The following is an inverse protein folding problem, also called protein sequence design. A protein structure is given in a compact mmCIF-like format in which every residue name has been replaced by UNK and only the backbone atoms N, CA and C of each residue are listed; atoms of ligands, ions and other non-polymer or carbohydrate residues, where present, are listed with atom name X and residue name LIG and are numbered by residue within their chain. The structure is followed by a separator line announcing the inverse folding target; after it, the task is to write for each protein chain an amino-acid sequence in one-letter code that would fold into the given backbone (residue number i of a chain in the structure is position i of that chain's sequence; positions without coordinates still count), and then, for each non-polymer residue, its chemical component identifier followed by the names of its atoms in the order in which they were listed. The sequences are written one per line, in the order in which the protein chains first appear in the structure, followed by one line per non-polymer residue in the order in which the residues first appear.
data_IF_623324601913
#
_entry.id   IF_623324601913
#
_cell.length_a   1.000
_cell.length_b   1.000
_cell.length_c   1.000
_cell.angle_alpha   90.00
_cell.angle_beta   90.00
_cell.angle_gamma   90.00
#
_symmetry.space_group_name_H-M   'P 1'
#
loop_
_entity.id
_entity.type
_entity.pdbx_description
1 polymer ?
#
# COMPACT_ATOMS: atom_id res chain seq x y z
N UNK A 1 -48.25 -11.42 -25.26
CA UNK A 1 -47.37 -12.42 -24.85
C UNK A 1 -46.40 -12.55 -24.73
N UNK A 2 -45.55 -11.99 -25.83
CA UNK A 2 -43.98 -12.18 -25.66
C UNK A 2 -43.84 -10.70 -25.12
N UNK A 3 -44.07 -9.75 -24.78
CA UNK A 3 -43.75 -8.51 -24.58
C UNK A 3 -43.71 -8.62 -22.57
N UNK A 4 -44.45 -9.09 -22.35
CA UNK A 4 -44.69 -10.10 -21.29
C UNK A 4 -43.41 -10.75 -20.31
N UNK A 5 -43.04 -11.85 -21.60
CA UNK A 5 -41.92 -12.96 -20.96
C UNK A 5 -41.14 -12.33 -21.37
N UNK A 6 -40.58 -10.71 -22.10
CA UNK A 6 -39.08 -10.47 -21.88
C UNK A 6 -38.92 -9.55 -20.77
N UNK A 7 -40.00 -8.95 -20.66
CA UNK A 7 -40.13 -8.07 -19.39
C UNK A 7 -40.03 -9.38 -17.99
N UNK A 8 -40.44 -10.23 -17.82
CA UNK A 8 -40.57 -11.06 -16.62
C UNK A 8 -38.67 -11.54 -17.04
N UNK A 9 -38.34 -12.06 -17.62
CA UNK A 9 -36.52 -12.62 -17.87
C UNK A 9 -35.93 -11.09 -17.76
N UNK A 10 -36.14 -10.37 -18.05
CA UNK A 10 -35.41 -8.92 -18.06
C UNK A 10 -35.27 -8.55 -16.24
N UNK A 11 -36.63 -8.82 -15.61
CA UNK A 11 -36.57 -9.06 -14.06
C UNK A 11 -35.69 -9.57 -13.43
N UNK A 12 -35.84 -10.74 -14.04
CA UNK A 12 -35.28 -12.20 -13.12
C UNK A 12 -33.62 -12.05 -13.63
N UNK A 13 -33.11 -11.38 -14.43
CA UNK A 13 -31.42 -11.10 -14.43
C UNK A 13 -30.90 -9.84 -13.93
N UNK A 14 -32.23 -8.72 -14.03
CA UNK A 14 -31.92 -7.99 -12.74
C UNK A 14 -31.60 -7.77 -11.38
N UNK A 15 -32.49 -9.19 -10.42
CA UNK A 15 -32.48 -9.51 -9.67
C UNK A 15 -31.32 -10.33 -9.23
N UNK A 16 -30.95 -11.17 -10.14
CA UNK A 16 -29.47 -12.30 -9.70
C UNK A 16 -28.03 -11.30 -10.02
N UNK A 17 -28.26 -9.98 -10.56
CA UNK A 17 -26.85 -9.32 -10.50
C UNK A 17 -26.67 -8.19 -9.31
N UNK A 18 -27.33 -8.37 -8.28
CA UNK A 18 -27.48 -7.15 -7.45
C UNK A 18 -27.32 -7.34 -5.95
N UNK A 19 -27.43 -8.82 -5.56
CA UNK A 19 -26.84 -8.98 -3.92
C UNK A 19 -25.88 -9.21 -3.71
N UNK A 20 -25.13 -8.27 -3.40
CA UNK A 20 -23.80 -9.05 -2.46
C UNK A 20 -24.58 -9.05 -0.86
N UNK A 21 -25.07 -10.08 -0.37
CA UNK A 21 -25.68 -10.77 0.61
C UNK A 21 -24.32 -10.46 1.60
N UNK A 22 -24.20 -10.29 2.82
CA UNK A 22 -23.04 -10.28 4.00
C UNK A 22 -23.65 -11.92 4.13
N UNK A 23 -22.39 -12.56 4.26
CA UNK A 23 -22.49 -13.51 4.76
C UNK A 23 -22.91 -13.97 6.15
N UNK A 24 -24.76 -15.13 6.27
CA UNK A 24 -25.20 -15.51 6.61
C UNK A 24 -24.73 -15.20 8.65
N UNK A 25 -23.41 -16.01 8.88
CA UNK A 25 -22.95 -15.32 9.92
C UNK A 25 -22.35 -14.24 10.60
N UNK A 26 -21.93 -13.22 9.62
CA UNK A 26 -21.66 -11.68 9.73
C UNK A 26 -22.90 -10.94 10.30
N UNK A 27 -24.66 -11.22 10.07
CA UNK A 27 -25.43 -10.86 10.69
C UNK A 27 -25.69 -10.85 12.41
N UNK A 28 -24.93 -12.40 12.79
CA UNK A 28 -24.49 -12.45 14.25
C UNK A 28 -23.58 -11.68 14.61
N UNK A 29 -23.85 -10.70 15.58
CA UNK A 29 -22.87 -10.19 16.82
C UNK A 29 -21.55 -10.59 17.36
N UNK A 30 -21.90 -11.91 18.01
CA UNK A 30 -20.50 -13.22 18.28
C UNK A 30 -19.54 -13.20 16.59
N UNK A 31 -19.76 -12.96 15.89
CA UNK A 31 -18.55 -13.14 15.03
C UNK A 31 -18.23 -12.40 14.86
N UNK A 32 -18.49 -10.85 14.76
CA UNK A 32 -17.84 -9.84 15.22
C UNK A 32 -16.69 -9.46 16.67
N UNK A 33 -17.64 -9.82 17.73
CA UNK A 33 -17.06 -9.94 18.96
C UNK A 33 -15.71 -10.86 19.24
N UNK A 34 -16.06 -12.12 18.45
CA UNK A 34 -14.72 -12.94 18.53
C UNK A 34 -14.09 -12.67 17.00
N UNK A 35 -13.97 -12.14 16.36
CA UNK A 35 -12.44 -11.31 15.65
C UNK A 35 -12.23 -10.32 16.59
N UNK A 36 -13.09 -9.58 16.98
CA UNK A 36 -12.23 -8.29 17.86
C UNK A 36 -11.43 -8.93 19.23
N UNK A 37 -12.18 -9.70 19.77
CA UNK A 37 -11.47 -10.69 21.13
C UNK A 37 -10.26 -11.19 20.27
N UNK A 38 -10.15 -12.22 19.04
CA UNK A 38 -8.68 -12.65 18.77
C UNK A 38 -7.50 -11.43 18.65
N UNK A 39 -7.80 -10.51 17.60
CA UNK A 39 -7.32 -9.07 17.23
C UNK A 39 -6.80 -9.14 18.94
N UNK A 40 -7.50 -8.23 19.56
CA UNK A 40 -6.78 -7.81 20.86
C UNK A 40 -5.66 -8.78 21.64
N UNK A 41 -5.78 -9.99 21.42
CA UNK A 41 -5.37 -11.34 22.37
C UNK A 41 -4.00 -11.38 21.45
N UNK A 42 -4.01 -11.39 20.00
CA UNK A 42 -2.91 -11.51 19.36
C UNK A 42 -1.97 -10.10 19.38
N UNK A 43 -2.33 -9.24 19.70
CA UNK A 43 -1.80 -7.32 19.88
C UNK A 43 -1.37 -7.60 21.21
N UNK A 44 -1.82 -8.31 22.50
CA UNK A 44 -1.44 -8.45 23.70
C UNK A 44 -0.04 -9.70 23.82
N UNK A 45 -0.36 -10.44 22.84
CA UNK A 45 0.70 -11.67 22.77
C UNK A 45 2.09 -11.33 22.02
N UNK A 46 1.86 -10.12 21.86
CA UNK A 46 2.97 -9.48 20.60
C UNK A 46 4.34 -9.19 20.88
N UNK A 47 5.52 -9.74 21.00
CA UNK A 47 6.75 -9.47 21.57
C UNK A 47 7.55 -8.66 20.10
N UNK A 48 8.20 -7.73 20.95
CA UNK A 48 8.63 -7.14 20.10
C UNK A 48 10.62 -7.40 19.69
N UNK A 49 10.65 -7.42 18.38
CA UNK A 49 12.32 -7.68 18.10
C UNK A 49 13.03 -6.43 18.29
N UNK A 50 13.97 -6.30 19.09
CA UNK A 50 14.93 -5.77 19.56
C UNK A 50 15.98 -5.85 18.75
N UNK A 51 16.55 -6.56 17.99
CA UNK A 51 17.38 -7.20 17.15
C UNK A 51 17.58 -5.84 16.24
N UNK A 52 19.31 -5.89 15.82
CA UNK A 52 19.74 -5.61 14.57
C UNK A 52 19.10 -5.91 13.46
N UNK A 53 18.80 -5.41 12.90
CA UNK A 53 18.16 -6.46 11.46
C UNK A 53 19.47 -6.80 10.76
N UNK A 54 19.34 -7.84 10.21
CA UNK A 54 20.39 -8.66 9.19
C UNK A 54 20.07 -7.89 7.98
N UNK A 55 19.16 -8.37 7.58
CA UNK A 55 18.83 -7.90 6.40
C UNK A 55 16.97 -7.07 5.92
N UNK A 56 16.81 -6.08 5.00
CA UNK A 56 16.12 -4.83 4.92
C UNK A 56 15.47 -5.33 3.94
N UNK A 57 14.14 -5.94 3.25
CA UNK A 57 13.41 -5.88 2.18
C UNK A 57 12.43 -4.46 2.38
N UNK A 58 12.52 -4.24 1.06
CA UNK A 58 11.84 -2.80 0.70
C UNK A 58 10.90 -3.14 -0.64
N UNK A 59 9.18 -3.16 -0.20
CA UNK A 59 8.39 -3.22 -1.46
C UNK A 59 7.88 -2.01 -1.77
N UNK A 60 8.23 -1.44 -2.95
CA UNK A 60 7.20 -0.40 -3.37
C UNK A 60 6.73 -0.43 -4.36
N UNK A 61 4.80 -0.14 -3.99
CA UNK A 61 4.12 0.00 -4.64
C UNK A 61 3.86 1.02 -5.26
N UNK A 62 4.83 1.64 -6.47
CA UNK A 62 4.20 2.73 -7.33
C UNK A 62 3.35 3.63 -7.89
N UNK A 63 2.98 4.48 -7.32
CA UNK A 63 1.10 4.82 -6.93
C UNK A 63 0.21 4.08 -6.34
N UNK A 64 0.42 3.36 -5.44
CA UNK A 64 -0.17 2.53 -4.63
C UNK A 64 -0.78 2.98 -3.18
N UNK A 65 -1.60 4.31 -3.48
CA UNK A 65 -2.62 4.65 -2.67
C UNK A 65 -3.32 4.07 -1.85
N UNK A 66 -4.15 4.47 -0.70
CA UNK A 66 -4.61 3.68 0.27
C UNK A 66 -6.21 2.96 -0.81
N UNK A 67 -6.36 3.80 -1.50
CA UNK A 67 -7.50 3.94 -2.59
C UNK A 67 -7.50 2.83 -3.63
N UNK A 68 -6.34 2.47 -4.26
CA UNK A 68 -5.80 1.36 -4.88
C UNK A 68 -5.60 0.28 -4.45
N UNK A 69 -5.09 0.45 -3.02
CA UNK A 69 -5.05 -0.88 -2.46
C UNK A 69 -6.08 -1.37 -1.83
N UNK A 70 -7.14 -0.66 -1.61
CA UNK A 70 -8.44 -1.51 -1.06
C UNK A 70 -8.81 -1.81 -2.36
N UNK A 71 -8.76 -1.23 -3.58
CA UNK A 71 -9.45 -1.52 -4.97
C UNK A 71 -9.12 -2.97 -4.90
N UNK A 72 -7.34 -3.43 -5.07
CA UNK A 72 -6.83 -4.61 -5.21
C UNK A 72 -6.78 -5.71 -4.23
N UNK A 73 -7.99 -5.25 -2.69
CA UNK A 73 -8.10 -6.39 -1.62
C UNK A 73 -9.37 -7.01 -2.63
N UNK A 74 -10.38 -5.69 -2.47
CA UNK A 74 -11.55 -6.33 -3.39
C UNK A 74 -11.39 -7.28 -4.43
N UNK A 75 -10.54 -6.94 -5.10
CA UNK A 75 -10.35 -7.50 -6.53
C UNK A 75 -9.94 -9.08 -5.97
N UNK A 76 -8.63 -8.94 -5.16
CA UNK A 76 -7.93 -10.49 -5.12
C UNK A 76 -9.42 -11.29 -4.35
N UNK A 77 -9.71 -10.70 -3.25
CA UNK A 77 -11.15 -11.05 -2.90
C UNK A 77 -12.40 -12.25 -4.09
N UNK A 78 -12.64 -11.34 -4.99
CA UNK A 78 -13.45 -11.43 -5.98
C UNK A 78 -13.01 -12.79 -6.50
N UNK A 79 -11.52 -12.91 -7.08
CA UNK A 79 -11.08 -13.68 -8.21
C UNK A 79 -10.68 -14.96 -6.83
N UNK A 80 -10.91 -14.44 -5.61
CA UNK A 80 -11.04 -16.00 -4.87
C UNK A 80 -12.35 -16.13 -4.51
N UNK A 81 -13.38 -16.11 -5.31
CA UNK A 81 -14.78 -16.33 -4.78
C UNK A 81 -15.03 -15.92 -3.88
N UNK A 82 -14.57 -15.23 -3.09
CA UNK A 82 -15.24 -14.24 -1.53
C UNK A 82 -16.08 -12.95 -2.06
N UNK A 83 -16.45 -12.19 -1.22
CA UNK A 83 -17.04 -11.01 -1.18
C UNK A 83 -15.92 -10.14 -2.03
N UNK A 84 -15.27 -9.78 -1.28
CA UNK A 84 -13.73 -9.12 -1.45
C UNK A 84 -13.13 -8.45 -0.33
N UNK A 85 -14.38 -7.58 0.80
CA UNK A 85 -13.75 -6.49 1.39
C UNK A 85 -13.41 -6.80 2.79
N UNK A 86 -13.32 -8.64 2.69
CA UNK A 86 -12.89 -9.09 4.01
C UNK A 86 -11.73 -9.97 4.04
N UNK A 87 -11.06 -9.68 2.55
CA UNK A 87 -9.61 -10.50 2.42
C UNK A 87 -8.65 -9.71 2.71
N UNK A 88 -8.24 -10.37 3.42
CA UNK A 88 -6.81 -10.34 3.87
C UNK A 88 -5.40 -10.32 3.06
N UNK A 89 -4.75 -9.32 2.63
CA UNK A 89 -3.18 -9.23 1.96
C UNK A 89 -2.41 -9.60 2.34
N UNK A 90 -1.29 -10.34 1.90
CA UNK A 90 -0.19 -10.00 2.62
C UNK A 90 0.36 -9.25 3.63
N UNK A 91 0.14 -7.89 2.77
CA UNK A 91 0.56 -6.82 3.57
C UNK A 91 0.01 -5.95 4.36
N UNK A 92 -1.41 -6.50 5.04
CA UNK A 92 -2.39 -6.43 6.01
C UNK A 92 -2.13 -7.14 7.12
N UNK A 93 -1.60 -8.10 6.98
CA UNK A 93 -0.50 -8.93 7.97
C UNK A 93 0.81 -8.90 8.44
N UNK A 94 0.95 -7.47 8.15
CA UNK A 94 2.58 -6.49 8.83
C UNK A 94 1.68 -5.81 9.95
N UNK A 95 2.88 -6.40 11.15
CA UNK A 95 2.21 -5.61 12.31
C UNK A 95 2.13 -4.28 12.60
N UNK A 96 2.69 -3.27 11.56
CA UNK A 96 3.12 -1.81 12.11
C UNK A 96 2.50 -1.08 10.45
N UNK A 97 1.67 -0.35 11.20
CA UNK A 97 0.81 0.57 10.30
C UNK A 97 1.79 1.81 10.41
N UNK A 98 2.02 2.88 9.35
CA UNK A 98 1.96 4.41 9.96
C UNK A 98 1.87 5.13 8.18
N UNK A 99 1.63 6.08 8.15
CA UNK A 99 0.90 7.34 7.38
C UNK A 99 2.17 8.11 6.78
N UNK A 100 2.60 8.31 5.16
CA UNK A 100 3.62 9.21 4.88
C UNK A 100 3.27 10.48 4.24
N UNK A 101 3.67 11.19 4.19
CA UNK A 101 3.72 12.73 3.79
C UNK A 101 4.57 12.66 2.63
N UNK A 102 4.06 12.46 1.55
CA UNK A 102 4.09 12.48 -0.01
C UNK A 102 5.00 13.99 -0.37
N UNK A 103 4.90 15.00 0.08
CA UNK A 103 4.80 16.15 -0.44
C UNK A 103 6.61 15.98 -1.09
N UNK A 104 6.77 16.81 -2.31
CA UNK A 104 8.27 17.41 -2.58
C UNK A 104 9.06 18.27 -1.90
N UNK A 105 9.79 19.05 -1.80
CA UNK A 105 10.03 20.25 -1.26
C UNK A 105 9.23 21.35 -1.75
N UNK A 106 9.00 21.49 -3.24
CA UNK A 106 8.40 22.49 -3.91
C UNK A 106 7.04 22.09 -4.59
N UNK A 107 6.33 21.29 -4.36
CA UNK A 107 5.54 20.87 -4.72
C UNK A 107 4.32 19.80 -3.80
N UNK A 108 3.20 19.99 -3.65
CA UNK A 108 2.22 19.44 -2.93
C UNK A 108 1.99 17.77 -3.58
N UNK A 109 2.15 17.90 -4.92
CA UNK A 109 1.76 16.25 -5.63
C UNK A 109 3.09 16.46 -6.20
N UNK A 110 3.29 15.42 -5.34
CA UNK A 110 5.45 14.71 -5.31
C UNK A 110 5.20 13.92 -7.18
N UNK A 111 6.45 13.88 -7.64
CA UNK A 111 6.93 12.45 -8.40
C UNK A 111 7.35 11.32 -8.12
N UNK A 112 7.48 10.33 -8.69
CA UNK A 112 8.19 9.33 -8.28
C UNK A 112 9.86 9.53 -8.07
N UNK A 113 10.31 10.50 -8.58
CA UNK A 113 12.01 10.49 -8.56
C UNK A 113 12.25 11.48 -7.17
N UNK A 114 11.08 12.36 -6.51
CA UNK A 114 11.43 12.88 -5.50
C UNK A 114 11.09 12.42 -4.22
N UNK A 115 10.06 11.21 -4.54
CA UNK A 115 9.95 10.37 -3.25
C UNK A 115 10.77 9.32 -3.14
N UNK A 116 11.38 8.98 -4.23
CA UNK A 116 12.52 8.21 -4.23
C UNK A 116 13.98 8.42 -3.16
N UNK A 117 13.81 9.84 -4.09
CA UNK A 117 15.25 10.39 -3.12
C UNK A 117 14.74 10.65 -1.05
N UNK A 118 13.29 10.72 -1.20
CA UNK A 118 13.10 10.78 0.12
C UNK A 118 13.18 9.37 1.03
N UNK A 119 12.64 7.91 0.54
CA UNK A 119 12.39 6.92 1.17
C UNK A 119 13.59 5.85 1.13
N UNK A 120 14.40 6.51 0.01
CA UNK A 120 15.66 5.75 -0.14
C UNK A 120 16.67 6.38 0.70
N UNK A 121 17.08 7.56 0.77
CA UNK A 121 17.87 8.96 1.59
C UNK A 121 18.00 9.17 2.02
N UNK A 122 16.88 9.09 2.56
CA UNK A 122 16.19 10.21 4.00
C UNK A 122 16.06 11.34 3.53
N UNK A 123 16.41 12.20 2.46
CA UNK A 123 16.31 13.63 2.30
C UNK A 123 15.45 14.10 1.38
N UNK A 124 14.20 14.79 1.26
CA UNK A 124 13.61 15.46 0.33
C UNK A 124 14.06 16.37 -0.54
N UNK A 125 13.51 15.96 -1.42
CA UNK A 125 14.24 16.75 -2.73
C UNK A 125 13.24 18.10 -3.69
N UNK A 126 13.28 18.61 -4.46
CA UNK A 126 12.37 18.73 -5.86
C UNK A 126 11.83 18.03 -6.71
N UNK A 127 10.89 18.25 -7.54
CA UNK A 127 10.20 17.43 -8.44
C UNK A 127 11.49 17.20 -9.79
N UNK A 128 10.97 15.87 -10.28
CA UNK A 128 12.24 15.75 -11.48
C UNK A 128 13.82 15.60 -11.06
N UNK A 129 13.75 15.29 -9.75
CA UNK A 129 15.33 15.23 -9.42
C UNK A 129 15.32 14.33 -8.50
N UNK A 130 16.86 13.60 -8.38
CA UNK A 130 16.97 12.24 -8.09
C UNK A 130 18.51 12.34 -6.94
N UNK A 131 18.43 11.43 -5.87
CA UNK A 131 19.41 11.69 -5.50
C UNK A 131 20.47 12.64 -5.13
N UNK A 132 19.88 13.96 -4.88
CA UNK A 132 20.38 15.33 -4.32
C UNK A 132 19.16 15.75 -3.25
N UNK A 133 20.13 16.62 -2.94
CA UNK A 133 19.07 17.91 -2.04
C UNK A 133 18.11 18.46 -2.80
N UNK A 134 17.16 19.24 -2.14
CA UNK A 134 16.46 20.14 -2.69
C UNK A 134 17.33 21.87 -3.20
N UNK A 135 18.60 22.05 -2.81
CA UNK A 135 19.38 22.63 -3.39
C UNK A 135 20.02 22.79 -4.68
N UNK A 136 19.65 20.99 -4.79
CA UNK A 136 19.63 21.06 -6.97
C UNK A 136 18.49 21.77 -7.57
N UNK A 137 18.77 22.12 -8.89
CA UNK A 137 17.52 22.47 -9.89
C UNK A 137 17.31 21.75 -10.76
N UNK A 138 15.63 20.83 -11.46
CA UNK A 138 15.72 20.30 -12.55
C UNK A 138 16.07 21.15 -13.62
N UNK A 139 16.79 20.18 -14.27
CA UNK A 139 17.31 20.42 -15.89
C UNK A 139 18.54 21.42 -15.89
N UNK A 140 19.22 22.00 -14.25
CA UNK A 140 20.48 22.55 -13.90
C UNK A 140 21.73 21.52 -13.56
N UNK A 141 22.53 21.33 -14.39
CA UNK A 141 23.15 20.22 -14.07
C UNK A 141 24.46 20.82 -13.04
N UNK A 142 24.70 22.17 -13.41
CA UNK A 142 25.60 23.14 -12.54
C UNK A 142 25.75 22.75 -10.78
N UNK A 143 24.00 22.50 -10.69
CA UNK A 143 23.25 22.66 -9.32
C UNK A 143 23.60 20.98 -8.73
N UNK A 144 23.70 19.77 -9.44
CA UNK A 144 23.73 19.06 -9.01
C UNK A 144 25.52 18.76 -7.94
N UNK A 145 26.66 19.35 -8.37
CA UNK A 145 27.86 19.28 -7.95
C UNK A 145 27.29 19.72 -6.23
N UNK A 146 27.92 18.91 -5.28
CA UNK A 146 28.00 18.89 -3.46
C UNK A 146 26.51 19.25 -2.81
N UNK A 147 25.57 18.67 -3.91
CA UNK A 147 24.02 18.49 -3.27
C UNK A 147 23.83 16.80 -3.26
N UNK A 148 24.27 16.04 -3.70
CA UNK A 148 24.51 14.43 -3.62
C UNK A 148 24.21 14.08 -2.38
N UNK A 149 23.21 12.98 -2.14
CA UNK A 149 22.28 12.16 -1.14
C UNK A 149 22.92 10.71 -1.29
N UNK A 150 23.04 10.35 -0.44
CA UNK A 150 23.52 8.53 -0.68
C UNK A 150 21.99 7.90 -0.15
N UNK A 151 22.22 6.56 -0.49
CA UNK A 151 20.91 6.03 -0.50
C UNK A 151 21.31 4.84 0.42
N UNK A 152 19.95 4.03 1.46
CA UNK A 152 20.20 3.12 2.35
C UNK A 152 20.79 2.06 1.51
N UNK A 153 20.53 1.66 0.19
CA UNK A 153 21.89 0.66 -0.80
C UNK A 153 22.89 0.92 -0.80
N UNK A 154 23.42 2.07 -1.06
CA UNK A 154 24.51 2.77 -0.92
C UNK A 154 24.99 2.55 0.50
N UNK A 155 24.37 2.63 1.28
CA UNK A 155 25.29 2.63 2.52
C UNK A 155 25.13 0.69 2.95
N UNK A 156 24.50 0.44 2.63
CA UNK A 156 24.80 -1.52 3.12
C UNK A 156 25.45 -1.61 1.90
N UNK A 157 25.69 -1.70 0.74
CA UNK A 157 27.24 -2.28 -0.01
C UNK A 157 27.83 -1.34 0.77
N UNK A 158 28.25 0.00 1.05
CA UNK A 158 29.21 0.01 1.91
C UNK A 158 29.84 -0.72 3.25
N UNK A 159 28.85 -1.23 4.24
CA UNK A 159 29.11 -2.33 5.28
C UNK A 159 29.17 -3.59 4.57
N UNK A 160 29.41 -3.58 2.97
CA UNK A 160 30.10 -4.91 2.71
C UNK A 160 28.86 -6.20 2.38
N UNK A 161 27.36 -5.64 2.77
CA UNK A 161 26.14 -6.34 2.33
C UNK A 161 25.87 -6.45 0.81
N UNK A 162 25.57 -7.90 0.48
CA UNK A 162 25.14 -7.85 -0.85
C UNK A 162 23.53 -7.03 -1.08
N UNK A 163 23.78 -5.82 -2.40
CA UNK A 163 22.35 -5.54 -2.32
C UNK A 163 22.32 -5.75 -4.04
N UNK A 164 20.70 -5.67 -4.24
CA UNK A 164 19.84 -6.06 -5.38
C UNK A 164 19.10 -4.56 -5.74
N UNK A 165 18.74 -4.08 -6.79
CA UNK A 165 17.51 -3.34 -7.05
C UNK A 165 16.05 -3.69 -7.85
#
# INVERSE_FOLDING_TARGET
MELTRVVISALFLLVAFGLSSAKVEEENPEFWRSQARKTLQSVLDRKLNTNVAKNILFFLGDGMGITTYTASRILKGQLENQTGEETVMTMDTFPNVGLAKTYSVDFQIPDSAATATAYLCGVKTNLNTIGVSAAARNGVCKTQKGNEVTSILKWAKDAGKTSAQ
#
